data_IF_136163229554
#
_entry.id   IF_136163229554
#
_cell.length_a   1.000
_cell.length_b   1.000
_cell.length_c   1.000
_cell.angle_alpha   90.00
_cell.angle_beta   90.00
_cell.angle_gamma   90.00
#
_symmetry.space_group_name_H-M   'P 1'
#
loop_
_entity.id
_entity.type
_entity.pdbx_description
1 polymer ?
#
# COMPACT_ATOMS: atom_id res chain seq x y z
N UNK A 1 10.88 -0.61 6.80
CA UNK A 1 9.66 -0.62 6.69
C UNK A 1 9.49 -0.44 8.14
N UNK A 2 9.46 -1.51 9.22
CA UNK A 2 8.75 -0.96 10.20
C UNK A 2 9.38 0.50 10.94
N UNK A 3 10.24 0.71 11.10
CA UNK A 3 10.56 1.82 11.42
C UNK A 3 10.14 3.19 11.24
N UNK A 4 9.31 3.14 9.92
CA UNK A 4 8.63 4.25 9.37
C UNK A 4 7.08 3.88 9.57
N UNK A 5 6.83 2.76 10.22
CA UNK A 5 5.51 2.44 10.02
C UNK A 5 4.82 2.52 8.57
N UNK A 6 6.03 1.92 7.73
CA UNK A 6 5.10 1.48 5.94
C UNK A 6 5.40 0.29 5.77
N UNK A 7 4.27 -0.04 4.90
CA UNK A 7 3.95 -1.35 4.48
C UNK A 7 4.44 -1.85 2.71
N UNK A 8 5.13 -0.93 2.02
CA UNK A 8 5.19 -1.01 0.86
C UNK A 8 6.55 0.52 0.61
N UNK A 9 7.17 0.39 -0.47
CA UNK A 9 8.83 0.41 -0.64
C UNK A 9 8.62 0.53 -2.28
N UNK A 10 8.02 1.67 -2.96
CA UNK A 10 8.55 1.24 -4.20
C UNK A 10 9.99 1.53 -4.47
N UNK A 11 10.34 0.77 -5.66
CA UNK A 11 12.01 0.62 -5.95
C UNK A 11 11.89 1.49 -7.39
N UNK A 12 13.40 2.39 -7.38
CA UNK A 12 13.33 2.71 -8.15
C UNK A 12 14.74 2.66 -8.89
N UNK A 13 15.36 2.63 -10.30
CA UNK A 13 16.77 2.66 -10.62
C UNK A 13 16.79 4.09 -11.94
N UNK A 14 17.63 4.69 -12.07
CA UNK A 14 18.09 5.85 -12.30
C UNK A 14 16.73 7.00 -12.69
N UNK A 15 16.14 6.94 -11.24
CA UNK A 15 14.43 7.64 -11.59
C UNK A 15 13.65 7.13 -12.27
N UNK A 16 13.45 5.98 -12.36
CA UNK A 16 12.46 5.38 -13.37
C UNK A 16 12.02 4.60 -12.21
N UNK A 17 10.60 4.63 -12.61
CA UNK A 17 10.02 3.38 -11.31
C UNK A 17 10.72 1.82 -12.21
N UNK A 18 11.11 0.81 -10.93
CA UNK A 18 11.69 -0.54 -11.26
C UNK A 18 10.55 -1.31 -10.56
N UNK A 19 9.93 -1.06 -9.33
CA UNK A 19 9.24 -2.23 -9.09
C UNK A 19 8.47 -1.70 -7.83
N UNK A 20 8.19 -2.52 -6.88
CA UNK A 20 7.05 -2.44 -5.22
C UNK A 20 7.70 -3.53 -4.45
N UNK A 21 8.08 -3.48 -3.34
CA UNK A 21 7.95 -4.23 -2.47
C UNK A 21 7.50 -4.08 -1.10
N UNK A 22 6.77 -5.60 -0.79
CA UNK A 22 5.83 -4.99 0.29
C UNK A 22 6.63 -5.84 1.78
N UNK A 23 5.75 -5.53 2.70
CA UNK A 23 6.37 -6.62 3.63
C UNK A 23 5.80 -8.10 3.38
N UNK A 24 4.71 -8.66 2.77
CA UNK A 24 4.27 -9.81 1.63
C UNK A 24 5.37 -10.51 1.63
N UNK A 25 6.20 -9.28 0.54
CA UNK A 25 7.36 -9.76 -0.21
C UNK A 25 8.24 -10.49 0.89
N UNK A 26 8.63 -9.66 1.88
CA UNK A 26 9.81 -10.04 2.49
C UNK A 26 9.43 -11.17 3.19
N UNK A 27 8.33 -11.64 3.72
CA UNK A 27 7.73 -12.59 4.31
C UNK A 27 7.83 -14.02 3.83
N UNK A 28 7.85 -13.69 2.18
CA UNK A 28 7.44 -15.02 1.21
C UNK A 28 9.03 -15.25 1.21
N UNK A 29 10.27 -14.26 1.21
CA UNK A 29 11.35 -14.52 1.20
C UNK A 29 12.20 -14.92 2.02
N UNK A 30 11.66 -15.10 3.24
CA UNK A 30 12.12 -15.62 4.25
C UNK A 30 11.89 -17.00 4.61
N UNK A 31 12.62 -17.44 5.50
CA UNK A 31 12.36 -18.29 6.18
C UNK A 31 12.03 -18.70 7.52
N UNK A 32 11.45 -19.90 8.07
CA UNK A 32 11.40 -19.78 9.39
C UNK A 32 12.27 -20.68 9.84
N UNK A 33 13.22 -20.47 11.05
CA UNK A 33 14.28 -20.89 11.99
C UNK A 33 14.42 -20.77 13.33
N UNK A 34 14.14 -21.95 13.80
CA UNK A 34 14.08 -22.54 15.59
C UNK A 34 13.29 -20.69 15.92
N UNK A 35 11.62 -20.82 15.31
CA UNK A 35 10.60 -20.12 16.04
C UNK A 35 10.47 -18.31 15.48
N UNK A 36 12.11 -18.24 14.66
CA UNK A 36 12.40 -17.04 14.30
C UNK A 36 12.41 -16.46 12.82
N UNK A 37 12.03 -15.65 12.50
CA UNK A 37 11.19 -15.12 10.74
C UNK A 37 13.42 -15.06 10.47
N UNK A 38 13.74 -15.77 9.67
CA UNK A 38 15.31 -15.50 8.93
C UNK A 38 14.87 -15.00 7.50
N UNK A 39 15.67 -13.73 7.42
CA UNK A 39 15.27 -12.93 6.35
C UNK A 39 16.81 -13.42 5.52
N UNK A 40 17.05 -13.71 4.05
CA UNK A 40 18.04 -13.99 3.67
C UNK A 40 18.47 -12.48 3.04
N UNK A 41 20.09 -12.53 3.13
CA UNK A 41 20.86 -11.57 2.29
C UNK A 41 20.55 -11.67 1.14
N UNK A 42 19.85 -10.50 0.31
CA UNK A 42 19.20 -10.91 -1.22
C UNK A 42 19.10 -9.32 -1.61
N UNK A 43 19.45 -9.13 -2.46
CA UNK A 43 19.05 -8.12 -3.50
C UNK A 43 17.35 -7.59 -3.53
N UNK A 44 16.95 -6.79 -3.30
CA UNK A 44 15.37 -6.43 -3.26
C UNK A 44 15.06 -6.34 -4.92
N UNK A 45 15.73 -6.39 -5.82
CA UNK A 45 15.36 -6.35 -7.32
C UNK A 45 14.88 -7.82 -7.59
N UNK A 46 15.37 -8.87 -6.24
CA UNK A 46 15.18 -10.26 -6.59
C UNK A 46 13.73 -10.66 -5.84
N UNK A 47 13.35 -9.65 -5.02
CA UNK A 47 12.23 -10.06 -4.11
C UNK A 47 10.52 -9.13 -4.71
N UNK A 48 10.98 -8.43 -5.84
CA UNK A 48 10.04 -6.97 -5.38
C UNK A 48 9.22 -7.38 -6.83
N UNK A 49 7.94 -6.90 -7.07
CA UNK A 49 6.93 -6.92 -7.85
C UNK A 49 7.27 -6.04 -9.31
N UNK A 50 7.45 -6.02 -9.89
CA UNK A 50 7.73 -5.74 -11.50
C UNK A 50 6.49 -5.07 -12.04
N UNK A 51 5.43 -5.72 -12.13
CA UNK A 51 4.08 -5.36 -12.77
C UNK A 51 3.34 -4.40 -11.87
N UNK A 52 4.23 -3.08 -11.82
CA UNK A 52 3.56 -2.13 -10.80
C UNK A 52 2.39 -1.53 -11.66
N UNK A 53 1.30 -1.73 -11.09
CA UNK A 53 -0.10 -1.09 -11.37
C UNK A 53 0.10 0.45 -10.41
N UNK A 54 0.42 1.68 -11.88
CA UNK A 54 0.32 2.77 -11.32
C UNK A 54 -0.72 4.05 -11.65
N UNK A 55 -1.14 5.22 -10.85
CA UNK A 55 -1.96 5.88 -11.26
C UNK A 55 -1.27 7.32 -11.39
N UNK A 56 -2.07 8.38 -12.35
CA UNK A 56 -1.16 9.68 -12.51
C UNK A 56 -2.21 10.02 -11.23
N UNK A 57 -1.13 11.68 -11.42
CA UNK A 57 -1.76 13.11 -9.91
C UNK A 57 -3.31 12.98 -10.46
N UNK A 58 -3.89 13.11 -11.58
CA UNK A 58 -5.11 13.37 -11.89
C UNK A 58 -5.67 12.03 -12.10
N UNK A 59 -5.54 11.05 -11.60
CA UNK A 59 -6.48 9.85 -11.83
C UNK A 59 -7.68 10.25 -10.20
N UNK A 60 -8.79 9.79 -10.86
CA UNK A 60 -9.62 9.93 -9.61
C UNK A 60 -9.75 8.95 -8.55
N UNK A 61 -9.87 9.02 -7.23
CA UNK A 61 -9.89 8.09 -5.64
C UNK A 61 -10.86 6.91 -6.33
N UNK A 62 -11.78 6.86 -6.72
CA UNK A 62 -12.97 6.24 -7.10
C UNK A 62 -11.64 4.83 -7.93
N UNK A 63 -11.19 5.50 -9.47
CA UNK A 63 -10.69 4.51 -9.70
C UNK A 63 -9.52 3.80 -9.51
N UNK A 64 -8.86 4.29 -8.66
CA UNK A 64 -7.94 4.00 -7.70
C UNK A 64 -7.89 2.91 -6.52
N UNK A 65 -9.56 3.28 -6.35
CA UNK A 65 -10.09 1.94 -5.09
C UNK A 65 -10.73 1.01 -6.14
N UNK A 66 -11.44 1.26 -7.12
CA UNK A 66 -11.70 -0.03 -7.92
C UNK A 66 -10.30 -0.71 -7.91
N UNK A 67 -9.22 -0.29 -8.71
CA UNK A 67 -8.25 -0.69 -9.27
C UNK A 67 -7.25 -1.66 -7.94
N UNK A 68 -7.53 -1.25 -6.69
CA UNK A 68 -7.16 -1.70 -5.49
C UNK A 68 -7.45 -3.11 -5.21
N UNK A 69 -8.86 -3.03 -5.16
CA UNK A 69 -10.16 -3.96 -5.16
C UNK A 69 -9.79 -5.24 -6.33
N UNK A 70 -9.83 -4.64 -7.52
CA UNK A 70 -10.23 -5.98 -8.36
C UNK A 70 -8.77 -6.42 -8.56
N UNK A 71 -7.52 -6.29 -8.24
CA UNK A 71 -6.08 -6.48 -8.18
C UNK A 71 -5.77 -6.79 -6.95
N UNK A 72 -6.36 -6.87 -5.97
CA UNK A 72 -6.32 -7.43 -4.84
C UNK A 72 -4.65 -6.35 -4.25
N UNK A 73 -4.46 -5.48 -4.08
CA UNK A 73 -3.66 -4.65 -3.87
C UNK A 73 -4.09 -3.29 -2.96
N UNK A 74 -3.05 -2.92 -1.88
CA UNK A 74 -3.51 -1.93 -1.10
C UNK A 74 -2.20 -0.83 -1.25
N UNK A 75 -1.62 -1.03 -2.50
CA UNK A 75 -0.33 0.11 -2.71
C UNK A 75 -0.66 0.56 -4.23
N UNK A 76 -0.73 2.07 -4.53
CA UNK A 76 -0.46 2.36 -5.65
C UNK A 76 0.31 3.42 -6.10
N UNK A 77 1.56 3.68 -6.83
CA UNK A 77 2.87 4.48 -7.15
C UNK A 77 1.83 5.62 -8.04
N UNK A 78 2.05 6.98 -7.16
CA UNK A 78 1.64 8.14 -8.37
C UNK A 78 3.18 8.39 -9.23
N UNK A 79 2.99 8.57 -10.32
CA UNK A 79 3.75 8.57 -12.07
C UNK A 79 3.60 9.78 -12.65
N UNK A 80 4.41 10.53 -13.17
CA UNK A 80 4.43 11.23 -14.64
C UNK A 80 5.49 11.03 -15.03
N UNK A 81 5.20 10.70 -16.47
CA UNK A 81 6.69 9.96 -17.68
C UNK A 81 7.71 9.09 -16.54
N UNK A 82 7.21 8.10 -15.83
CA UNK A 82 8.15 6.88 -15.28
C UNK A 82 8.40 7.59 -14.21
N UNK A 83 8.69 8.57 -13.71
CA UNK A 83 9.20 9.31 -12.38
C UNK A 83 7.88 9.07 -11.47
N UNK A 84 8.53 8.72 -9.92
CA UNK A 84 7.54 8.56 -8.87
C UNK A 84 7.40 9.99 -8.56
N UNK A 85 6.05 9.87 -8.07
CA UNK A 85 5.55 11.65 -7.27
C UNK A 85 5.33 11.01 -6.14
N UNK A 86 5.12 10.13 -5.94
CA UNK A 86 4.56 9.48 -4.40
C UNK A 86 3.42 8.35 -4.40
N UNK A 87 3.14 8.41 -3.19
CA UNK A 87 2.19 6.55 -2.99
C UNK A 87 0.97 7.37 -2.49
N UNK A 88 -0.27 6.09 -3.19
CA UNK A 88 -1.41 6.07 -2.62
C UNK A 88 -2.06 4.62 -1.82
N UNK A 89 -1.92 4.94 -0.48
CA UNK A 89 -2.54 3.52 0.17
C UNK A 89 -4.09 3.00 0.23
N UNK A 90 -4.19 1.94 0.35
CA UNK A 90 -6.07 1.48 1.29
C UNK A 90 -5.78 2.62 2.51
N UNK A 91 -5.38 2.80 3.18
CA UNK A 91 -5.31 3.56 3.99
C UNK A 91 -5.69 4.92 4.50
N UNK A 92 -4.65 5.36 3.02
CA UNK A 92 -4.98 6.87 2.61
C UNK A 92 -6.64 7.04 2.12
N UNK A 93 -6.92 6.47 1.12
CA UNK A 93 -8.83 6.17 1.09
C UNK A 93 -9.35 6.27 2.49
N UNK A 94 -9.41 5.53 3.13
CA UNK A 94 -9.91 4.90 4.44
C UNK A 94 -9.55 6.46 5.09
N UNK A 95 -8.63 7.00 5.08
CA UNK A 95 -8.57 8.61 5.88
C UNK A 95 -9.28 9.67 5.36
N UNK A 96 -9.11 9.54 3.69
CA UNK A 96 -10.25 10.75 3.49
C UNK A 96 -11.73 10.44 3.67
N UNK A 97 -12.40 9.00 3.56
CA UNK A 97 -13.77 8.84 3.83
C UNK A 97 -14.05 8.90 5.26
N UNK A 98 -13.56 8.96 6.44
CA UNK A 98 -13.14 8.68 7.87
C UNK A 98 -13.61 10.40 7.81
N UNK A 99 -12.23 11.07 7.23
CA UNK A 99 -12.63 12.68 7.82
C UNK A 99 -13.44 13.66 7.04
N UNK A 100 -14.21 13.18 5.58
CA UNK A 100 -15.25 13.85 5.09
C UNK A 100 -16.04 12.16 4.82
N UNK A 101 -17.08 12.18 5.62
CA UNK A 101 -18.19 11.28 5.45
C UNK A 101 -19.17 11.65 4.72
N UNK A 102 -19.13 13.02 4.35
CA UNK A 102 -20.74 13.82 2.95
C UNK A 102 -19.96 13.32 1.97
N UNK A 103 -18.82 13.02 1.50
CA UNK A 103 -17.94 12.56 0.08
C UNK A 103 -18.77 11.21 -0.04
N UNK A 104 -19.30 10.34 0.49
CA UNK A 104 -19.69 9.05 0.57
C UNK A 104 -20.78 8.73 0.49
N UNK A 105 -21.49 9.80 0.74
CA UNK A 105 -23.18 9.82 0.97
C UNK A 105 -23.45 7.91 1.94
N UNK A 106 -22.66 8.22 3.09
CA UNK A 106 -23.17 7.20 4.22
C UNK A 106 -24.14 7.71 5.29
N UNK A 107 -25.58 7.28 5.69
CA UNK A 107 -25.84 7.44 6.32
C UNK A 107 -25.40 7.75 7.72
N UNK A 108 -26.04 8.74 8.85
CA UNK A 108 -25.43 8.87 10.28
C UNK A 108 -24.99 8.04 11.25
N UNK A 109 -25.15 6.86 11.26
CA UNK A 109 -24.28 5.80 11.60
C UNK A 109 -23.25 5.03 11.26
N UNK A 110 -22.83 5.23 12.23
CA UNK A 110 -20.99 4.08 12.03
C UNK A 110 -21.45 2.38 12.25
N UNK A 111 -22.17 2.31 12.62
CA UNK A 111 -22.97 0.81 12.23
C UNK A 111 -21.51 -0.50 13.41
N UNK A 112 -20.89 0.55 13.69
CA UNK A 112 -19.45 0.25 14.64
C UNK A 112 -19.77 0.52 15.87
N UNK A 113 -19.36 -0.15 17.05
CA UNK A 113 -18.81 0.33 18.19
C UNK A 113 -17.65 0.55 18.62
N UNK A 114 -17.26 1.86 18.31
CA UNK A 114 -15.90 2.24 18.43
C UNK A 114 -15.46 2.06 19.82
N UNK A 115 -16.06 2.05 20.80
CA UNK A 115 -15.60 2.28 22.16
C UNK A 115 -15.21 0.64 22.33
N UNK A 116 -15.10 -0.49 21.71
CA UNK A 116 -14.45 -2.32 21.71
C UNK A 116 -13.49 -1.81 21.04
N UNK A 117 -12.73 -1.06 19.92
CA UNK A 117 -11.71 -0.47 19.17
C UNK A 117 -10.23 -0.24 20.44
N UNK A 118 -10.82 0.89 21.36
CA UNK A 118 -10.11 1.24 22.14
C UNK A 118 -9.60 0.53 23.64
N UNK A 119 -10.39 -0.61 23.80
CA UNK A 119 -9.65 -1.53 24.69
C UNK A 119 -8.46 -2.55 24.60
N UNK A 120 -8.60 -2.68 23.25
CA UNK A 120 -7.26 -4.04 22.57
C UNK A 120 -6.19 -2.74 22.16
#
# INVERSE_FOLDING_TARGET
MREFGIRHIPVVESGKMAGIVSDGDILLASTLREGRIDVPERPVSSIMSRNVVTCFPTSSLRDIAAAMIRLQISCIPVVIDQRILGIVTSTDLLRIIASHPEAVGMGNGSGIDLDALRSA
#
